data_IF_836029588841
#
_entry.id   IF_836029588841
#
_cell.length_a   1.000
_cell.length_b   1.000
_cell.length_c   1.000
_cell.angle_alpha   90.00
_cell.angle_beta   90.00
_cell.angle_gamma   90.00
#
_symmetry.space_group_name_H-M   'P 1'
#
loop_
_entity.id
_entity.type
_entity.pdbx_description
1 polymer ?
#
# COMPACT_ATOMS: atom_id res chain seq x y z
N UNK A 1 -17.37 -26.54 -10.96
CA UNK A 1 -16.56 -25.21 -11.28
C UNK A 1 -16.74 -24.33 -12.24
N UNK A 2 -18.09 -23.92 -11.94
CA UNK A 2 -18.11 -22.53 -13.26
C UNK A 2 -16.79 -21.56 -12.85
N UNK A 3 -17.36 -20.62 -14.16
CA UNK A 3 -16.11 -19.83 -14.82
C UNK A 3 -15.19 -19.19 -14.06
N UNK A 4 -14.10 -19.33 -13.18
CA UNK A 4 -13.24 -18.81 -12.29
C UNK A 4 -12.70 -17.89 -13.12
N UNK A 5 -12.32 -16.52 -12.35
CA UNK A 5 -11.49 -15.01 -12.77
C UNK A 5 -10.16 -15.28 -11.97
N UNK A 6 -9.11 -14.72 -12.65
CA UNK A 6 -8.08 -15.04 -11.67
C UNK A 6 -7.09 -13.67 -11.92
N UNK A 7 -7.30 -12.74 -11.05
CA UNK A 7 -6.67 -11.09 -11.76
C UNK A 7 -5.05 -10.87 -10.53
N UNK A 8 -4.55 -10.10 -11.34
CA UNK A 8 -3.60 -9.22 -10.42
C UNK A 8 -2.51 -8.84 -11.34
N UNK A 9 -1.46 -7.86 -10.97
CA UNK A 9 -0.42 -7.18 -11.91
C UNK A 9 0.55 -7.86 -12.32
N UNK A 10 1.27 -8.03 -13.10
CA UNK A 10 2.64 -8.89 -13.78
C UNK A 10 3.42 -9.36 -12.61
N UNK A 11 3.91 -10.82 -12.62
CA UNK A 11 4.50 -11.11 -11.20
C UNK A 11 3.70 -11.56 -10.00
N UNK A 12 2.71 -11.12 -10.02
CA UNK A 12 1.98 -11.47 -8.69
C UNK A 12 1.50 -12.83 -8.75
N UNK A 13 2.05 -13.54 -9.68
CA UNK A 13 1.63 -15.24 -10.14
C UNK A 13 0.32 -15.43 -10.08
N UNK A 14 -0.57 -15.08 -10.99
CA UNK A 14 -1.65 -15.60 -11.31
C UNK A 14 -1.67 -17.01 -12.06
N UNK A 15 -0.93 -16.97 -12.94
CA UNK A 15 -0.46 -18.26 -13.57
C UNK A 15 0.08 -19.35 -12.87
N UNK A 16 0.87 -19.26 -12.58
CA UNK A 16 1.26 -19.87 -11.10
C UNK A 16 -0.50 -21.07 -10.35
N UNK A 17 -1.06 -19.60 -9.93
CA UNK A 17 -2.40 -19.96 -9.16
C UNK A 17 -3.21 -20.84 -9.95
N UNK A 18 -3.71 -20.11 -10.80
CA UNK A 18 -4.48 -20.70 -11.75
C UNK A 18 -4.12 -22.01 -12.39
N UNK A 19 -2.82 -22.25 -12.73
CA UNK A 19 -2.18 -23.77 -13.12
C UNK A 19 -2.45 -24.71 -11.73
N UNK A 20 -1.89 -24.33 -10.52
CA UNK A 20 -2.22 -25.09 -9.31
C UNK A 20 -3.71 -25.36 -9.70
N UNK A 21 -4.91 -25.06 -9.22
CA UNK A 21 -6.01 -24.95 -9.57
C UNK A 21 -6.78 -25.61 -10.67
N UNK A 22 -5.53 -25.75 -11.74
CA UNK A 22 -6.01 -26.51 -13.02
C UNK A 22 -5.57 -28.23 -12.78
N UNK A 23 -4.04 -28.13 -11.98
CA UNK A 23 -3.46 -29.44 -11.40
C UNK A 23 -4.65 -30.49 -10.79
N UNK A 24 -5.11 -29.81 -9.71
CA UNK A 24 -6.11 -30.21 -8.53
C UNK A 24 -7.53 -31.23 -9.61
N UNK A 25 -7.85 -30.21 -10.74
CA UNK A 25 -8.78 -30.80 -11.22
C UNK A 25 -8.41 -31.98 -12.34
N UNK A 26 -7.44 -31.68 -12.90
CA UNK A 26 -6.31 -33.19 -13.89
C UNK A 26 -6.48 -34.14 -12.99
N UNK A 27 -5.70 -33.94 -11.56
CA UNK A 27 -5.61 -35.09 -10.69
C UNK A 27 -6.48 -36.08 -10.76
N UNK A 28 -8.23 -34.57 -10.37
CA UNK A 28 -9.29 -35.93 -10.23
C UNK A 28 -9.63 -36.33 -11.99
N UNK A 29 -8.72 -36.38 -13.01
CA UNK A 29 -9.45 -37.27 -14.13
C UNK A 29 -9.98 -36.04 -14.87
N UNK A 30 -10.28 -34.92 -15.14
CA UNK A 30 -10.68 -33.81 -15.92
C UNK A 30 -9.55 -33.71 -16.85
N UNK A 31 -10.14 -33.64 -18.15
CA UNK A 31 -9.53 -33.23 -19.19
C UNK A 31 -9.37 -31.62 -19.45
N UNK A 32 -7.85 -31.39 -19.27
CA UNK A 32 -7.55 -29.53 -18.82
C UNK A 32 -6.97 -29.42 -20.12
N UNK A 33 -7.79 -28.58 -21.20
CA UNK A 33 -7.27 -27.67 -21.82
C UNK A 33 -6.28 -26.40 -22.22
N UNK A 34 -5.25 -26.15 -21.91
CA UNK A 34 -4.94 -24.38 -21.81
C UNK A 34 -4.51 -23.91 -23.27
N UNK A 35 -3.85 -22.42 -23.11
CA UNK A 35 -4.26 -21.80 -23.85
C UNK A 35 -3.23 -20.59 -23.39
N UNK A 36 -2.49 -20.12 -24.22
CA UNK A 36 -1.51 -18.61 -23.75
C UNK A 36 -1.11 -18.56 -22.90
N UNK A 37 -0.39 -19.55 -22.09
CA UNK A 37 0.66 -19.94 -21.31
C UNK A 37 2.10 -20.34 -21.67
N UNK A 38 3.29 -19.45 -21.38
CA UNK A 38 4.40 -19.19 -22.39
C UNK A 38 5.23 -20.57 -21.93
N UNK A 39 5.73 -21.55 -23.01
CA UNK A 39 6.59 -22.81 -22.63
C UNK A 39 6.00 -23.52 -21.71
N UNK A 40 4.72 -24.08 -21.53
CA UNK A 40 3.81 -24.72 -20.62
C UNK A 40 4.74 -26.01 -21.24
N UNK A 41 4.94 -27.17 -20.28
CA UNK A 41 5.31 -28.43 -20.45
C UNK A 41 3.38 -29.39 -20.61
N UNK A 42 3.03 -29.88 -21.56
CA UNK A 42 1.84 -29.71 -21.56
C UNK A 42 1.87 -31.33 -20.70
N UNK A 43 2.44 -32.31 -21.49
CA UNK A 43 2.89 -33.31 -21.21
C UNK A 43 2.90 -34.15 -19.66
N UNK A 44 3.97 -33.32 -19.20
CA UNK A 44 4.60 -33.69 -17.59
C UNK A 44 3.57 -32.95 -16.68
N UNK A 45 2.47 -31.99 -16.94
CA UNK A 45 1.70 -31.25 -16.31
C UNK A 45 0.11 -32.00 -16.22
N UNK A 46 0.12 -32.93 -17.24
CA UNK A 46 -0.84 -33.98 -17.83
C UNK A 46 -2.26 -32.85 -18.67
N UNK A 47 -1.95 -32.01 -19.19
CA UNK A 47 -2.73 -31.13 -19.98
C UNK A 47 -2.65 -31.25 -21.46
N UNK A 48 -3.70 -30.48 -22.27
CA UNK A 48 -3.97 -30.97 -23.73
C UNK A 48 -3.70 -29.07 -24.23
N UNK A 49 -3.08 -29.18 -25.47
CA UNK A 49 -3.01 -28.15 -25.96
C UNK A 49 -4.32 -27.83 -26.42
N UNK A 50 -4.96 -26.07 -26.16
CA UNK A 50 -5.69 -25.80 -26.88
C UNK A 50 -5.43 -24.53 -28.23
N UNK A 51 -5.23 -25.21 -29.51
CA UNK A 51 -4.42 -24.42 -30.56
C UNK A 51 -5.41 -22.96 -31.00
N UNK A 52 -6.97 -23.28 -30.83
CA UNK A 52 -7.64 -22.35 -31.50
C UNK A 52 -8.79 -22.08 -30.21
N UNK A 53 -8.80 -21.00 -29.16
CA UNK A 53 -9.38 -20.77 -28.07
C UNK A 53 -10.85 -20.20 -28.59
N UNK A 54 -11.15 -19.67 -29.64
CA UNK A 54 -12.40 -19.75 -29.80
C UNK A 54 -13.00 -20.44 -30.15
N UNK A 55 -12.52 -22.17 -30.27
CA UNK A 55 -13.59 -22.99 -31.28
C UNK A 55 -13.23 -23.99 -29.94
N UNK A 56 -13.08 -23.36 -28.36
CA UNK A 56 -13.31 -24.16 -26.98
C UNK A 56 -14.76 -24.92 -26.81
N UNK A 57 -15.94 -24.41 -27.50
CA UNK A 57 -17.09 -25.02 -27.51
C UNK A 57 -16.72 -26.48 -28.30
N UNK A 58 -15.81 -26.76 -29.26
CA UNK A 58 -16.19 -27.79 -30.31
C UNK A 58 -15.23 -28.89 -29.33
N UNK A 59 -14.64 -28.63 -27.91
CA UNK A 59 -14.14 -29.65 -26.92
C UNK A 59 -15.24 -30.81 -26.85
N UNK A 60 -14.23 -31.94 -25.94
CA UNK A 60 -15.03 -32.95 -25.64
C UNK A 60 -16.13 -32.41 -24.32
N UNK A 61 -17.14 -33.16 -23.94
CA UNK A 61 -17.89 -32.62 -22.65
C UNK A 61 -17.08 -32.43 -21.58
N UNK A 62 -16.91 -31.87 -20.36
CA UNK A 62 -16.83 -31.89 -19.15
C UNK A 62 -15.42 -31.47 -19.47
N UNK A 63 -14.83 -30.78 -20.15
CA UNK A 63 -13.57 -30.38 -20.49
C UNK A 63 -13.22 -29.16 -19.37
N UNK A 64 -11.95 -28.69 -18.85
CA UNK A 64 -11.62 -27.70 -17.99
C UNK A 64 -10.82 -26.89 -19.41
N UNK A 65 -11.36 -25.50 -19.14
CA UNK A 65 -10.29 -24.51 -20.20
C UNK A 65 -9.67 -23.42 -19.36
N UNK A 66 -8.12 -23.70 -19.36
CA UNK A 66 -7.57 -22.41 -19.04
C UNK A 66 -6.82 -21.83 -19.99
N UNK A 67 -6.91 -20.34 -19.94
CA UNK A 67 -6.69 -19.42 -20.50
C UNK A 67 -6.08 -18.25 -19.78
N UNK A 68 -4.41 -17.83 -20.18
CA UNK A 68 -3.85 -16.93 -20.00
C UNK A 68 -4.02 -15.95 -21.11
N UNK A 69 -3.96 -14.50 -20.07
CA UNK A 69 -4.40 -12.89 -21.05
C UNK A 69 -5.59 -12.91 -21.78
N UNK A 70 -6.89 -13.59 -21.30
CA UNK A 70 -8.08 -14.16 -21.57
C UNK A 70 -8.51 -12.68 -22.31
N UNK A 71 -7.89 -12.00 -22.06
CA UNK A 71 -8.85 -10.45 -23.22
C UNK A 71 -8.59 -10.89 -24.64
N UNK A 72 -7.32 -11.47 -24.73
CA UNK A 72 -7.22 -11.99 -26.26
C UNK A 72 -8.18 -12.39 -26.81
N UNK A 73 -9.28 -13.79 -26.00
CA UNK A 73 -9.86 -14.59 -26.60
C UNK A 73 -11.54 -13.96 -26.16
N UNK A 74 -10.98 -12.98 -25.14
CA UNK A 74 -12.59 -12.37 -24.36
C UNK A 74 -12.13 -10.87 -24.56
N UNK A 75 -12.42 -10.22 -25.72
CA UNK A 75 -11.77 -8.73 -25.30
C UNK A 75 -12.92 -7.75 -24.96
N UNK A 76 -12.72 -6.99 -24.10
CA UNK A 76 -13.72 -5.96 -23.89
C UNK A 76 -14.20 -5.08 -25.23
N UNK A 77 -15.63 -5.18 -25.64
CA UNK A 77 -16.64 -4.90 -26.38
C UNK A 77 -17.09 -3.60 -25.69
N UNK A 78 -17.74 -2.86 -27.28
CA UNK A 78 -19.00 -2.17 -26.94
C UNK A 78 -20.28 -2.97 -26.25
N UNK A 79 -21.53 -2.14 -25.68
CA UNK A 79 -22.54 -2.98 -25.64
C UNK A 79 -23.50 -3.28 -26.96
N UNK A 80 -23.38 -2.36 -27.66
CA UNK A 80 -23.99 -2.39 -29.27
C UNK A 80 -23.03 -3.41 -30.20
N UNK A 81 -21.96 -4.01 -30.13
CA UNK A 81 -21.43 -4.50 -30.81
C UNK A 81 -22.00 -5.92 -30.86
N UNK A 82 -22.08 -6.59 -32.26
CA UNK A 82 -22.08 -8.06 -32.24
C UNK A 82 -21.27 -8.97 -31.33
N UNK A 83 -21.95 -9.81 -30.47
CA UNK A 83 -21.35 -10.74 -29.61
C UNK A 83 -20.69 -12.01 -30.67
N UNK A 84 -19.65 -12.22 -30.38
CA UNK A 84 -18.66 -13.17 -31.75
C UNK A 84 -19.94 -14.98 -30.51
N UNK A 85 -19.62 -15.54 -31.46
CA UNK A 85 -20.41 -17.41 -31.51
C UNK A 85 -19.31 -17.68 -29.88
N UNK A 86 -18.24 -17.66 -29.69
CA UNK A 86 -17.54 -17.99 -28.92
C UNK A 86 -17.68 -17.32 -27.37
N UNK A 87 -18.23 -16.27 -27.31
CA UNK A 87 -19.36 -15.39 -26.42
C UNK A 87 -20.62 -15.62 -26.01
N UNK A 88 -21.41 -16.21 -27.12
CA UNK A 88 -22.56 -16.73 -27.15
C UNK A 88 -22.46 -17.94 -26.46
N UNK A 89 -21.88 -18.92 -26.84
CA UNK A 89 -21.22 -20.16 -26.09
C UNK A 89 -21.32 -19.88 -24.78
N UNK A 90 -20.58 -19.07 -24.30
CA UNK A 90 -20.15 -19.16 -22.73
C UNK A 90 -21.61 -19.35 -22.11
N UNK A 91 -22.78 -18.88 -22.18
CA UNK A 91 -23.89 -18.87 -21.62
C UNK A 91 -24.31 -20.49 -21.62
N UNK A 92 -24.04 -21.16 -21.74
CA UNK A 92 -24.81 -22.32 -22.12
C UNK A 92 -23.56 -23.33 -21.56
N UNK A 93 -22.39 -23.03 -21.49
CA UNK A 93 -21.07 -23.64 -21.00
C UNK A 93 -21.16 -24.92 -19.79
N UNK A 94 -22.53 -24.59 -19.20
CA UNK A 94 -22.82 -25.54 -18.10
C UNK A 94 -23.75 -27.16 -18.44
N UNK A 95 -24.19 -26.61 -19.07
CA UNK A 95 -24.62 -27.65 -20.24
C UNK A 95 -24.33 -28.83 -20.33
N UNK A 96 -22.74 -28.60 -21.31
CA UNK A 96 -22.20 -29.32 -21.69
C UNK A 96 -20.76 -30.03 -20.75
N UNK A 97 -20.80 -29.43 -19.42
CA UNK A 97 -20.16 -29.49 -18.15
C UNK A 97 -18.85 -28.78 -18.40
N UNK A 98 -18.79 -27.76 -19.20
CA UNK A 98 -17.64 -27.17 -19.42
C UNK A 98 -17.24 -25.99 -18.13
N UNK A 99 -15.87 -25.75 -17.72
CA UNK A 99 -15.83 -25.31 -16.89
C UNK A 99 -14.49 -24.03 -16.92
N UNK A 100 -13.94 -23.08 -16.52
CA UNK A 100 -12.94 -22.38 -16.83
C UNK A 100 -12.29 -21.57 -16.18
N UNK A 101 -11.15 -21.24 -16.38
CA UNK A 101 -10.05 -20.69 -15.45
C UNK A 101 -9.64 -19.33 -16.65
N UNK A 102 -10.00 -18.04 -16.03
CA UNK A 102 -9.66 -16.93 -17.27
C UNK A 102 -8.67 -16.29 -16.21
N UNK A 103 -7.23 -16.30 -16.93
CA UNK A 103 -6.42 -14.89 -16.33
C UNK A 103 -6.71 -13.97 -17.04
N UNK A 104 -6.35 -12.32 -16.29
CA UNK A 104 -6.61 -11.51 -16.83
C UNK A 104 -5.56 -10.79 -15.54
N UNK A 105 -5.10 -9.47 -16.61
CA UNK A 105 -4.18 -8.35 -15.27
C UNK A 105 -5.52 -7.80 -14.82
N UNK A 106 -6.41 -7.56 -15.09
CA UNK A 106 -7.30 -6.54 -15.01
C UNK A 106 -9.02 -7.52 -15.41
N UNK A 107 -9.75 -7.31 -14.67
CA UNK A 107 -11.24 -7.94 -14.67
C UNK A 107 -11.81 -6.90 -16.26
N UNK A 108 -11.58 -5.68 -16.52
CA UNK A 108 -12.29 -5.10 -17.02
C UNK A 108 -11.76 -4.75 -18.39
N UNK A 109 -10.98 -5.91 -18.66
CA UNK A 109 -10.03 -5.74 -20.02
C UNK A 109 -11.19 -7.22 -20.49
N UNK A 110 -11.93 -7.77 -19.91
CA UNK A 110 -12.59 -9.14 -20.32
C UNK A 110 -14.31 -8.38 -20.78
N UNK A 111 -14.87 -9.06 -21.26
CA UNK A 111 -15.75 -8.88 -22.35
C UNK A 111 -17.05 -8.69 -21.06
N UNK A 112 -18.02 -7.67 -20.58
CA UNK A 112 -18.86 -7.41 -19.89
C UNK A 112 -19.40 -8.79 -19.71
N UNK A 113 -20.20 -9.26 -20.70
CA UNK A 113 -20.89 -10.49 -20.47
C UNK A 113 -20.31 -11.54 -19.68
N UNK A 114 -18.75 -11.93 -19.53
CA UNK A 114 -18.64 -12.70 -18.66
C UNK A 114 -18.71 -12.59 -17.10
N UNK A 115 -18.78 -11.07 -17.20
CA UNK A 115 -18.36 -10.44 -15.29
C UNK A 115 -19.91 -11.24 -14.90
N UNK A 116 -21.13 -11.50 -15.05
CA UNK A 116 -21.90 -12.26 -14.78
C UNK A 116 -21.76 -13.61 -14.56
N UNK A 117 -21.12 -14.52 -15.36
CA UNK A 117 -21.16 -16.04 -15.30
C UNK A 117 -19.57 -16.31 -13.98
N UNK A 118 -18.79 -15.24 -13.44
CA UNK A 118 -17.99 -15.26 -12.83
C UNK A 118 -18.38 -16.05 -11.20
N UNK A 119 -18.23 -17.09 -11.06
CA UNK A 119 -18.73 -17.76 -9.48
C UNK A 119 -17.52 -17.21 -8.76
N UNK A 120 -16.16 -17.45 -9.21
CA UNK A 120 -14.99 -17.07 -8.23
C UNK A 120 -14.01 -16.25 -9.10
N UNK A 121 -13.53 -15.22 -8.09
CA UNK A 121 -13.33 -13.93 -8.89
C UNK A 121 -11.95 -14.37 -7.37
N UNK A 122 -10.73 -14.50 -8.15
CA UNK A 122 -9.13 -14.26 -7.21
C UNK A 122 -8.32 -13.29 -7.43
N UNK A 123 -8.08 -12.34 -6.47
CA UNK A 123 -7.23 -11.35 -6.93
C UNK A 123 -6.20 -11.31 -6.21
N UNK A 124 -4.88 -11.44 -7.18
CA UNK A 124 -3.50 -11.58 -6.39
C UNK A 124 -2.90 -10.73 -6.18
N UNK A 125 -2.09 -10.32 -5.16
CA UNK A 125 -1.41 -9.24 -4.81
C UNK A 125 -0.03 -9.75 -3.80
N UNK A 126 1.28 -9.63 -4.48
CA UNK A 126 2.53 -9.56 -4.48
C UNK A 126 3.11 -8.69 -4.04
N UNK A 127 3.08 -7.90 -2.61
CA UNK A 127 3.60 -6.57 -2.32
C UNK A 127 5.12 -6.64 -2.63
N UNK A 128 5.99 -7.66 -1.92
CA UNK A 128 7.43 -8.01 -2.04
C UNK A 128 8.48 -9.05 -3.13
N UNK A 129 7.56 -9.44 -4.14
CA UNK A 129 8.29 -10.74 -5.04
C UNK A 129 8.46 -11.66 -4.18
N UNK A 130 8.18 -12.23 -3.00
CA UNK A 130 8.65 -13.18 -2.05
C UNK A 130 7.73 -14.18 -2.33
N UNK A 131 7.74 -15.51 -2.37
CA UNK A 131 6.83 -16.88 -2.25
C UNK A 131 5.45 -16.81 -1.85
N UNK A 132 5.23 -15.93 -0.89
CA UNK A 132 4.15 -16.04 -0.59
C UNK A 132 3.32 -14.53 -1.32
N UNK A 133 1.89 -15.25 -1.52
CA UNK A 133 1.23 -14.14 -1.81
C UNK A 133 -0.25 -14.05 -1.11
N UNK A 134 -0.77 -13.09 -1.31
CA UNK A 134 -2.20 -12.34 -0.65
C UNK A 134 -2.86 -12.64 -1.63
N UNK A 135 -4.17 -13.72 -1.80
CA UNK A 135 -4.91 -14.07 -2.53
C UNK A 135 -6.45 -13.31 -1.81
N UNK A 136 -7.27 -12.25 -2.42
CA UNK A 136 -8.80 -12.32 -2.26
C UNK A 136 -9.37 -13.19 -3.29
N UNK A 137 -10.36 -13.62 -2.18
CA UNK A 137 -11.57 -14.21 -3.20
C UNK A 137 -13.04 -13.52 -3.10
N UNK A 138 -13.45 -13.18 -4.21
CA UNK A 138 -14.84 -13.13 -4.26
C UNK A 138 -15.87 -14.48 -4.75
N UNK A 139 -17.19 -14.28 -4.83
CA UNK A 139 -17.88 -15.59 -5.21
C UNK A 139 -18.67 -14.75 -6.00
N UNK A 140 -18.29 -13.63 -6.79
CA UNK A 140 -19.11 -13.11 -8.35
C UNK A 140 -17.87 -12.47 -8.49
N UNK A 141 -17.70 -11.58 -9.98
CA UNK A 141 -16.93 -10.59 -9.96
C UNK A 141 -16.97 -9.48 -9.24
N UNK A 142 -15.82 -8.89 -9.10
CA UNK A 142 -15.14 -7.77 -8.15
C UNK A 142 -14.31 -6.43 -8.77
N UNK A 143 -15.34 -5.40 -8.96
CA UNK A 143 -14.68 -4.42 -9.88
C UNK A 143 -13.81 -4.14 -9.31
N UNK A 144 -13.75 -3.75 -7.93
CA UNK A 144 -13.42 -2.60 -6.74
C UNK A 144 -12.24 -3.93 -6.55
N UNK A 145 -11.04 -3.71 -6.48
CA UNK A 145 -10.27 -5.20 -5.56
C UNK A 145 -9.67 -4.65 -4.67
N UNK A 146 -9.66 -2.89 -4.41
CA UNK A 146 -9.47 -2.84 -3.01
C UNK A 146 -10.48 -2.88 -2.06
N UNK A 147 -11.74 -2.74 -2.32
CA UNK A 147 -12.59 -3.59 -1.45
C UNK A 147 -12.47 -4.79 -0.46
N UNK A 148 -12.93 -4.55 0.60
CA UNK A 148 -12.44 -5.83 1.41
C UNK A 148 -13.20 -7.20 0.93
N UNK A 149 -12.44 -8.44 1.27
CA UNK A 149 -12.67 -9.78 0.90
C UNK A 149 -12.85 -10.48 2.04
N UNK A 150 -14.05 -10.87 2.60
CA UNK A 150 -14.53 -11.98 3.74
C UNK A 150 -13.29 -13.19 3.80
N UNK A 151 -12.88 -13.84 2.68
CA UNK A 151 -12.26 -14.75 2.17
C UNK A 151 -10.89 -14.24 1.64
N UNK A 152 -9.77 -14.00 2.33
CA UNK A 152 -8.93 -13.25 2.26
C UNK A 152 -7.22 -14.68 2.63
N UNK A 153 -7.07 -15.50 1.79
CA UNK A 153 -5.87 -16.78 1.79
C UNK A 153 -4.79 -16.41 1.66
N UNK A 154 -3.60 -16.76 2.85
CA UNK A 154 -2.11 -16.63 2.59
C UNK A 154 -1.86 -18.05 1.49
N UNK A 155 -1.15 -17.56 0.02
CA UNK A 155 -1.16 -18.79 -0.71
C UNK A 155 0.71 -18.98 -0.59
N UNK A 156 1.08 -20.11 -0.86
CA UNK A 156 2.79 -20.44 -1.04
C UNK A 156 2.66 -20.71 -2.26
N UNK A 157 3.54 -19.86 -2.86
CA UNK A 157 3.51 -20.60 -4.39
C UNK A 157 4.40 -22.01 -4.21
N UNK A 158 4.49 -22.90 -4.65
CA UNK A 158 4.80 -24.35 -5.16
C UNK A 158 6.10 -24.49 -5.85
N UNK A 159 7.30 -24.75 -5.86
CA UNK A 159 8.49 -24.29 -6.73
C UNK A 159 7.52 -25.62 -7.89
N UNK A 160 7.29 -26.51 -7.80
CA UNK A 160 6.86 -27.90 -8.76
C UNK A 160 6.20 -27.12 -9.68
N UNK A 161 5.36 -26.20 -9.53
CA UNK A 161 4.54 -25.15 -10.37
C UNK A 161 5.33 -24.54 -11.59
N UNK A 162 6.06 -23.99 -11.31
CA UNK A 162 7.48 -23.10 -12.20
C UNK A 162 8.51 -24.26 -12.84
N UNK A 163 7.80 -25.61 -12.07
CA UNK A 163 9.26 -26.63 -13.39
C UNK A 163 7.86 -26.76 -14.83
N UNK A 164 6.94 -26.92 -14.57
CA UNK A 164 5.77 -26.66 -16.15
C UNK A 164 5.95 -25.90 -16.63
N UNK A 165 6.20 -24.13 -16.16
CA UNK A 165 6.22 -23.52 -17.46
C UNK A 165 7.00 -22.24 -17.24
N UNK A 166 7.34 -21.40 -17.89
CA UNK A 166 8.45 -20.36 -17.82
C UNK A 166 7.39 -19.36 -17.71
N UNK A 167 7.66 -18.40 -16.49
CA UNK A 167 7.36 -17.28 -16.05
C UNK A 167 8.12 -16.02 -16.61
N UNK A 168 7.48 -15.38 -17.50
CA UNK A 168 7.87 -13.98 -17.88
C UNK A 168 8.16 -13.13 -17.57
N UNK A 169 9.14 -12.80 -16.62
CA UNK A 169 9.47 -11.15 -16.18
C UNK A 169 10.52 -11.83 -15.36
N UNK A 170 12.03 -11.08 -15.88
CA UNK A 170 12.60 -10.93 -15.71
C UNK A 170 13.16 -11.01 -14.24
N UNK A 171 14.51 -11.49 -13.83
CA UNK A 171 14.86 -11.51 -12.48
C UNK A 171 14.99 -9.76 -12.07
N UNK A 172 14.69 -8.90 -12.54
CA UNK A 172 14.82 -7.47 -12.51
C UNK A 172 14.69 -6.54 -10.59
N UNK A 173 14.45 -7.80 -9.67
CA UNK A 173 14.63 -7.64 -8.36
C UNK A 173 15.28 -8.93 -7.86
N UNK A 174 16.92 -8.94 -8.65
CA UNK A 174 17.86 -9.60 -8.27
C UNK A 174 18.13 -8.42 -6.81
N UNK A 175 17.90 -9.63 -5.53
CA UNK A 175 18.55 -8.81 -4.44
C UNK A 175 19.86 -7.83 -4.23
N UNK A 176 19.91 -7.29 -4.80
CA UNK A 176 21.13 -5.94 -4.40
C UNK A 176 20.92 -6.35 -2.75
N UNK A 177 22.36 -7.06 -2.25
CA UNK A 177 22.02 -6.30 -1.17
C UNK A 177 22.52 -5.02 -1.00
N UNK A 178 22.34 -4.19 -0.20
CA UNK A 178 22.23 -2.95 -0.43
C UNK A 178 24.15 -2.98 0.24
N UNK A 179 24.65 -1.63 -1.00
CA UNK A 179 25.91 -1.53 -0.97
C UNK A 179 26.90 -1.32 0.76
N UNK A 180 26.03 -0.91 1.53
CA UNK A 180 26.44 -0.61 2.77
C UNK A 180 26.77 -1.92 3.56
N UNK A 181 26.80 -2.93 3.43
CA UNK A 181 26.46 -4.44 3.64
C UNK A 181 27.86 -4.84 3.37
N UNK A 182 28.38 -4.88 1.63
CA UNK A 182 29.53 -5.10 1.34
C UNK A 182 30.83 -4.53 2.21
N UNK A 183 30.02 -2.98 1.83
CA UNK A 183 31.13 -1.99 2.55
C UNK A 183 31.68 -2.75 3.76
N UNK A 184 30.85 -3.22 4.81
CA UNK A 184 30.77 -3.33 6.37
C UNK A 184 31.10 -4.62 6.29
N UNK A 185 31.28 -5.25 5.84
CA UNK A 185 32.37 -6.89 5.55
C UNK A 185 33.30 -6.88 5.52
N UNK A 186 33.31 -6.19 4.36
CA UNK A 186 34.83 -5.54 3.99
C UNK A 186 35.77 -4.73 5.19
N UNK A 187 34.90 -3.81 5.45
CA UNK A 187 35.37 -3.30 6.84
C UNK A 187 35.70 -3.91 7.93
N UNK A 188 34.96 -4.82 7.83
CA UNK A 188 35.45 -5.66 9.53
C UNK A 188 36.59 -6.40 9.04
N UNK A 189 36.62 -7.07 7.50
CA UNK A 189 38.24 -7.86 7.30
C UNK A 189 39.62 -7.15 7.69
N UNK A 190 39.30 -6.13 6.95
CA UNK A 190 39.85 -4.99 7.01
C UNK A 190 40.46 -4.88 8.53
N UNK A 191 39.75 -4.72 9.41
CA UNK A 191 40.07 -4.63 11.46
C UNK A 191 40.37 -5.93 11.70
N UNK A 192 40.21 -6.96 11.44
CA UNK A 192 40.77 -7.85 12.10
C UNK A 192 42.04 -8.11 11.03
N UNK A 193 42.15 -8.00 9.59
CA UNK A 193 43.21 -8.12 8.96
C UNK A 193 44.40 -7.20 10.01
N UNK A 194 43.89 -5.89 10.19
CA UNK A 194 45.10 -4.58 10.98
C UNK A 194 45.60 -5.44 12.28
N UNK A 195 44.21 -6.14 12.83
CA UNK A 195 44.45 -6.04 14.06
C UNK A 195 45.49 -7.37 14.46
N UNK A 196 45.01 -8.69 13.42
CA UNK A 196 46.04 -9.75 13.37
C UNK A 196 47.26 -9.03 12.92
N UNK A 197 47.81 -8.21 12.39
CA UNK A 197 48.90 -7.49 11.35
C UNK A 197 49.75 -6.93 12.63
N UNK A 198 49.35 -6.26 13.33
CA UNK A 198 49.77 -5.10 14.67
C UNK A 198 50.24 -5.97 15.66
N UNK A 199 49.06 -7.50 16.32
CA UNK A 199 49.53 -8.13 16.91
C UNK A 199 50.80 -9.06 16.39
N UNK A 200 50.97 -9.56 15.60
CA UNK A 200 52.08 -10.11 14.55
C UNK A 200 53.84 -9.38 14.82
N UNK A 201 53.27 -7.90 14.27
CA UNK A 201 54.37 -6.63 14.73
C UNK A 201 54.91 -6.59 15.88
N UNK A 202 53.83 -6.59 16.75
CA UNK A 202 54.36 -6.51 17.92
C UNK A 202 55.14 -7.44 18.73
N UNK A 203 54.38 -9.06 18.85
CA UNK A 203 55.33 -10.25 18.87
C UNK A 203 56.43 -10.23 18.13
N UNK A 204 56.37 -9.78 17.55
CA UNK A 204 57.93 -9.91 17.08
C UNK A 204 58.87 -9.04 17.20
N UNK A 205 58.05 -7.71 18.05
CA UNK A 205 59.24 -6.44 18.61
C UNK A 205 59.72 -6.29 20.07
N UNK A 206 58.92 -7.49 20.42
CA UNK A 206 58.85 -7.76 21.88
C UNK A 206 60.20 -8.83 22.30
N UNK A 207 61.23 -8.96 21.56
CA UNK A 207 62.64 -9.93 22.73
C UNK A 207 62.65 -8.60 23.62
N UNK A 208 62.38 -9.09 24.81
CA UNK A 208 63.17 -8.57 25.76
C UNK A 208 64.56 -8.32 25.91
N UNK A 209 65.12 -6.91 25.95
CA UNK A 209 66.11 -6.63 27.07
C UNK A 209 66.06 -5.99 27.66
N UNK A 210 66.29 -5.87 29.02
CA UNK A 210 66.15 -4.46 29.98
C UNK A 210 67.43 -3.88 30.13
N UNK A 211 67.98 -2.99 29.82
CA UNK A 211 68.66 -1.99 30.52
C UNK A 211 68.31 -0.52 30.79
N UNK A 212 68.19 -0.60 31.91
CA UNK A 212 67.86 0.98 32.41
C UNK A 212 69.39 2.01 32.27
N UNK A 213 69.21 3.01 32.18
CA UNK A 213 69.62 4.22 33.13
C UNK A 213 69.23 5.77 32.47
N UNK A 214 69.23 6.44 33.98
CA UNK A 214 68.74 7.87 33.35
C UNK A 214 69.62 8.79 33.18
N UNK A 215 69.08 10.36 32.43
CA UNK A 215 69.34 11.22 33.34
C UNK A 215 68.83 12.65 31.81
N UNK A 216 68.22 13.56 33.18
CA UNK A 216 67.21 14.77 32.64
C UNK A 216 68.16 15.79 32.28
N UNK A 217 68.09 17.31 31.82
CA UNK A 217 66.60 18.02 31.58
C UNK A 217 66.60 18.77 30.72
N UNK A 218 66.00 20.22 30.54
CA UNK A 218 64.65 20.41 29.62
C UNK A 218 65.14 21.51 28.60
N UNK A 219 64.45 21.51 27.69
CA UNK A 219 64.20 23.00 27.03
C UNK A 219 62.45 23.31 25.93
N UNK A 220 62.56 24.23 25.87
CA UNK A 220 60.63 24.48 25.77
C UNK A 220 60.10 24.26 24.66
N UNK A 221 59.27 24.12 24.52
CA UNK A 221 57.86 25.25 23.45
C UNK A 221 58.22 24.73 21.95
N UNK A 222 56.86 25.08 21.35
CA UNK A 222 55.40 24.25 21.38
C UNK A 222 54.96 23.90 19.76
N UNK A 223 54.08 23.24 19.32
CA UNK A 223 53.55 23.12 18.02
C UNK A 223 51.80 22.33 18.43
N UNK A 224 50.98 22.59 17.66
CA UNK A 224 49.74 22.29 17.43
C UNK A 224 49.20 21.03 16.72
N UNK A 225 47.69 21.13 17.35
CA UNK A 225 47.09 19.85 16.74
C UNK A 225 47.02 17.78 17.38
N UNK A 226 46.13 18.12 17.90
CA UNK A 226 45.68 17.00 18.56
C UNK A 226 44.11 16.90 18.16
N UNK A 227 44.40 16.17 16.43
CA UNK A 227 42.65 15.31 16.49
C UNK A 227 42.72 14.67 17.83
N UNK A 228 41.01 14.79 18.89
CA UNK A 228 40.85 13.56 19.50
C UNK A 228 40.45 12.20 18.16
N UNK A 229 41.40 11.32 18.63
CA UNK A 229 40.88 10.01 18.68
C UNK A 229 39.40 9.77 19.59
N UNK A 230 39.14 8.77 19.09
CA UNK A 230 37.69 8.18 19.76
C UNK A 230 38.28 7.65 21.33
N UNK A 231 38.54 8.80 22.60
CA UNK A 231 38.25 8.10 23.55
C UNK A 231 37.16 7.33 23.89
N UNK A 232 37.02 5.81 24.54
CA UNK A 232 35.80 5.26 25.21
C UNK A 232 35.68 6.23 26.63
N UNK A 233 35.28 6.88 26.31
CA UNK A 233 34.65 7.94 27.52
C UNK A 233 33.07 7.54 27.45
N UNK A 234 32.55 7.42 28.85
CA UNK A 234 31.13 6.99 28.54
C UNK A 234 30.38 8.62 28.33
N UNK A 235 29.35 8.71 27.01
CA UNK A 235 29.37 9.55 26.60
C UNK A 235 28.07 10.52 27.75
N UNK A 236 27.62 9.72 28.11
CA UNK A 236 26.82 9.62 30.13
C UNK A 236 27.31 9.47 31.17
N UNK A 237 27.43 9.80 32.33
CA UNK A 237 28.02 9.69 33.32
C UNK A 237 27.77 8.94 33.98
N UNK A 238 25.81 8.19 34.03
CA UNK A 238 25.38 7.02 34.96
C UNK A 238 23.78 7.12 34.26
N UNK A 239 23.05 6.35 34.27
CA UNK A 239 21.95 5.90 34.28
C UNK A 239 20.65 7.43 34.47
N UNK A 240 21.04 8.24 35.28
CA UNK A 240 20.28 9.38 35.56
C UNK A 240 20.86 10.40 34.48
N UNK A 241 21.61 10.56 34.19
CA UNK A 241 22.30 11.51 33.53
C UNK A 241 21.80 11.39 32.13
N UNK A 242 21.67 10.08 31.61
CA UNK A 242 21.28 9.64 30.43
C UNK A 242 19.91 9.79 30.38
N UNK A 243 19.02 9.86 31.00
CA UNK A 243 17.60 10.06 31.62
C UNK A 243 17.67 11.50 31.31
N UNK A 244 18.00 12.40 32.45
CA UNK A 244 18.36 13.45 32.01
C UNK A 244 18.25 14.55 30.47
N UNK A 245 18.85 14.18 29.95
CA UNK A 245 19.29 14.46 28.77
C UNK A 245 18.04 14.01 27.76
N UNK A 246 18.09 12.88 27.78
CA UNK A 246 16.38 12.61 27.18
C UNK A 246 15.25 13.18 27.36
N UNK A 247 15.04 13.67 28.69
CA UNK A 247 13.97 14.55 29.11
C UNK A 247 13.57 15.29 27.89
N UNK A 248 12.64 15.35 27.54
CA UNK A 248 11.96 16.91 26.87
C UNK A 248 11.45 17.72 27.26
N UNK A 249 12.20 19.08 26.93
CA UNK A 249 11.51 20.52 27.77
C UNK A 249 10.29 20.50 27.46
N UNK A 250 9.65 20.31 26.92
CA UNK A 250 8.26 20.60 26.55
C UNK A 250 7.51 18.73 26.17
N UNK A 251 6.74 18.45 27.10
CA UNK A 251 6.11 17.52 26.32
C UNK A 251 5.15 16.82 25.26
N UNK A 252 4.89 18.16 24.71
CA UNK A 252 4.28 18.05 23.24
C UNK A 252 5.28 17.67 22.44
N UNK A 253 6.33 17.81 22.62
CA UNK A 253 7.89 18.17 21.88
C UNK A 253 9.01 17.35 22.30
N UNK A 254 8.58 16.49 21.50
CA UNK A 254 9.99 15.23 21.71
C UNK A 254 11.18 15.38 21.36
N UNK A 255 11.51 16.18 20.81
CA UNK A 255 12.38 16.03 19.84
C UNK A 255 13.29 17.45 20.34
N UNK A 256 12.92 18.11 21.67
CA UNK A 256 13.62 19.46 22.23
C UNK A 256 14.09 18.90 23.43
N UNK A 257 14.38 17.76 23.44
CA UNK A 257 15.39 17.01 24.67
C UNK A 257 16.85 17.14 24.55
N UNK A 258 17.73 17.49 25.45
CA UNK A 258 18.89 18.16 24.77
C UNK A 258 19.83 17.24 24.26
N UNK A 259 19.77 16.03 24.45
CA UNK A 259 20.42 15.14 23.22
C UNK A 259 19.89 15.31 22.13
N UNK A 260 19.26 16.09 21.35
CA UNK A 260 19.16 16.88 20.12
C UNK A 260 19.55 18.51 19.58
N UNK A 261 20.15 18.57 20.83
CA UNK A 261 20.70 20.40 20.50
C UNK A 261 21.85 20.34 19.71
N UNK A 262 22.68 19.08 19.65
CA UNK A 262 23.73 19.20 18.35
C UNK A 262 23.62 18.58 17.27
N UNK A 263 22.24 17.94 16.98
CA UNK A 263 22.02 17.44 15.41
C UNK A 263 21.70 18.27 14.55
N UNK A 264 21.70 18.43 13.39
CA UNK A 264 21.15 19.07 12.61
C UNK A 264 19.62 18.90 12.19
N UNK A 265 18.77 19.82 12.02
CA UNK A 265 17.71 18.97 11.83
C UNK A 265 17.57 18.24 10.02
N UNK A 266 17.55 16.80 10.21
CA UNK A 266 17.12 16.47 8.32
C UNK A 266 15.85 16.34 8.03
N UNK A 267 15.03 16.02 8.99
CA UNK A 267 13.50 16.09 8.56
C UNK A 267 12.20 17.65 9.33
N UNK A 268 11.25 17.84 8.44
CA UNK A 268 10.50 18.32 9.35
C UNK A 268 9.23 17.87 9.31
N UNK A 269 8.84 16.79 10.01
CA UNK A 269 8.03 16.17 9.43
C UNK A 269 6.42 16.75 9.87
N UNK A 270 5.05 16.80 9.13
CA UNK A 270 4.22 17.44 9.34
C UNK A 270 3.31 16.18 10.27
N UNK A 271 2.69 16.65 11.47
CA UNK A 271 1.85 16.32 12.40
C UNK A 271 0.28 16.59 12.04
N UNK A 272 0.28 15.26 11.80
CA UNK A 272 -1.48 14.91 11.40
C UNK A 272 -2.42 14.51 12.49
N UNK A 273 -3.20 15.33 13.55
CA UNK A 273 -4.02 14.73 14.88
C UNK A 273 -5.48 14.61 14.32
N UNK A 274 -5.91 13.28 14.78
CA UNK A 274 -7.38 13.17 14.51
C UNK A 274 -7.75 13.14 15.77
N UNK A 275 -9.08 13.74 16.68
CA UNK A 275 -9.84 13.67 17.35
C UNK A 275 -10.89 12.93 17.21
N UNK A 276 -11.77 12.35 18.08
CA UNK A 276 -13.29 11.46 17.74
C UNK A 276 -13.74 12.29 19.33
N UNK A 277 -14.92 12.79 18.93
CA UNK A 277 -15.78 13.26 20.57
C UNK A 277 -16.45 12.11 20.57
N UNK A 278 -16.79 11.88 21.94
CA UNK A 278 -17.89 10.73 22.36
C UNK A 278 -18.95 10.82 21.91
N UNK A 279 -18.81 9.23 21.11
CA UNK A 279 -20.56 8.88 21.00
C UNK A 279 -20.88 7.35 20.59
N UNK A 280 -22.05 7.06 20.09
CA UNK A 280 -22.32 5.78 19.78
C UNK A 280 -22.23 5.57 17.81
N UNK A 281 -21.79 4.31 17.59
CA UNK A 281 -21.26 4.15 16.12
C UNK A 281 -22.57 3.80 15.67
N UNK A 282 -22.32 3.39 14.74
CA UNK A 282 -23.57 2.68 14.01
C UNK A 282 -23.67 1.39 14.18
N UNK A 283 -23.08 0.51 15.30
CA UNK A 283 -23.29 -0.80 15.64
C UNK A 283 -23.92 -0.84 17.02
N UNK A 284 -24.62 0.90 17.89
CA UNK A 284 -24.76 0.91 19.03
C UNK A 284 -23.72 1.09 19.94
N UNK A 285 -22.80 0.48 19.89
CA UNK A 285 -21.56 0.84 20.77
C UNK A 285 -21.04 2.11 20.92
N UNK A 286 -20.50 2.39 22.19
CA UNK A 286 -20.32 3.71 22.45
C UNK A 286 -18.66 3.66 22.55
N UNK A 287 -18.14 4.64 21.95
CA UNK A 287 -17.03 4.91 21.71
C UNK A 287 -16.74 6.41 22.83
N UNK A 288 -15.29 5.90 23.60
CA UNK A 288 -15.22 7.40 24.45
C UNK A 288 -14.18 7.94 23.57
N UNK A 289 -13.81 9.39 23.81
CA UNK A 289 -13.26 10.32 23.21
C UNK A 289 -11.73 9.81 23.31
N UNK A 290 -11.41 9.76 21.96
CA UNK A 290 -10.10 9.46 21.32
C UNK A 290 -9.30 10.52 20.65
N UNK A 291 -8.08 11.03 20.53
CA UNK A 291 -7.23 11.33 19.84
C UNK A 291 -5.82 10.76 19.62
N UNK A 292 -5.55 11.12 18.17
CA UNK A 292 -4.28 9.81 17.79
C UNK A 292 -3.66 11.41 16.66
N UNK A 293 -2.23 11.17 17.34
CA UNK A 293 -1.24 12.10 16.28
C UNK A 293 -0.24 11.40 15.61
N UNK A 294 -0.10 11.64 14.61
CA UNK A 294 0.97 10.73 13.18
C UNK A 294 1.83 11.76 12.43
N UNK A 295 3.04 11.41 12.49
CA UNK A 295 3.64 12.32 11.48
C UNK A 295 3.14 11.78 9.80
N UNK A 296 3.90 12.44 8.78
CA UNK A 296 3.55 12.18 7.43
C UNK A 296 4.04 10.84 7.22
N UNK A 297 5.10 10.23 7.73
CA UNK A 297 6.47 8.96 8.23
C UNK A 297 5.19 7.77 8.75
N UNK A 298 4.31 8.02 9.62
CA UNK A 298 3.53 7.19 10.28
C UNK A 298 3.82 6.67 11.50
N UNK A 299 4.93 7.96 12.07
CA UNK A 299 5.39 7.52 13.07
C UNK A 299 3.96 8.56 14.62
N UNK A 300 3.67 7.40 15.36
CA UNK A 300 2.68 7.91 16.02
C UNK A 300 3.39 8.90 17.23
N UNK A 301 2.63 9.97 17.45
CA UNK A 301 3.38 11.02 18.41
C UNK A 301 2.38 10.78 19.59
N UNK A 302 3.23 10.79 20.75
CA UNK A 302 2.21 10.50 22.02
C UNK A 302 1.89 12.14 23.10
N UNK A 303 1.05 12.80 22.68
CA UNK A 303 0.81 14.23 22.91
C UNK A 303 -0.37 14.10 24.58
N UNK A 304 -0.03 14.99 24.98
CA UNK A 304 -1.10 15.10 26.04
C UNK A 304 -2.55 15.27 25.38
N UNK A 305 -3.38 15.09 25.88
CA UNK A 305 -4.82 14.98 25.35
C UNK A 305 -5.65 16.30 25.03
N UNK A 306 -5.00 17.45 25.83
CA UNK A 306 -5.52 18.84 25.57
C UNK A 306 -4.74 19.22 24.20
N UNK A 307 -3.70 19.51 24.15
CA UNK A 307 -2.98 19.59 22.74
C UNK A 307 -3.03 18.53 21.64
N UNK A 308 -3.26 17.27 21.87
CA UNK A 308 -3.88 16.56 20.40
C UNK A 308 -5.02 17.15 19.58
N UNK A 309 -6.18 17.44 21.15
CA UNK A 309 -7.52 18.03 20.59
C UNK A 309 -6.94 19.67 19.75
N UNK A 310 -6.16 20.34 20.78
CA UNK A 310 -6.31 21.38 19.74
C UNK A 310 -5.55 21.31 18.40
N UNK A 311 -4.31 20.26 18.12
CA UNK A 311 -3.81 20.34 16.99
C UNK A 311 -5.35 19.95 15.82
N UNK A 312 -5.81 19.07 16.64
CA UNK A 312 -7.02 18.24 15.56
C UNK A 312 -7.80 18.76 15.18
N UNK A 313 -8.36 20.13 16.09
CA UNK A 313 -9.78 20.79 15.96
C UNK A 313 -9.04 22.20 15.18
N UNK A 314 -7.74 22.42 15.38
CA UNK A 314 -7.26 24.19 14.86
C UNK A 314 -5.98 24.01 14.27
N UNK A 315 -5.52 22.88 13.88
CA UNK A 315 -4.03 22.61 13.24
C UNK A 315 -3.16 23.12 13.94
N UNK A 316 -2.10 23.00 13.94
CA UNK A 316 -0.70 22.92 14.49
C UNK A 316 -0.02 24.25 14.36
N UNK A 317 0.48 24.64 15.76
CA UNK A 317 1.00 26.47 15.40
C UNK A 317 1.39 26.62 13.99
N UNK A 318 0.97 27.91 13.73
CA UNK A 318 1.91 28.39 12.75
C UNK A 318 3.71 28.21 12.62
N UNK A 319 4.24 27.64 11.83
CA UNK A 319 5.70 27.81 11.51
C UNK A 319 5.97 28.79 10.64
N UNK A 320 6.72 29.80 11.05
CA UNK A 320 7.48 30.69 9.68
C UNK A 320 8.67 29.87 9.49
N UNK A 321 9.38 29.01 9.37
CA UNK A 321 10.06 28.20 8.85
C UNK A 321 9.51 26.83 7.72
N UNK A 322 8.44 27.18 7.69
CA UNK A 322 8.17 26.09 6.81
C UNK A 322 8.06 26.74 5.28
N UNK A 323 9.30 26.08 4.97
CA UNK A 323 9.15 25.95 3.05
C UNK A 323 7.88 25.74 2.58
N UNK A 324 7.84 26.40 1.91
CA UNK A 324 6.35 26.26 1.13
C UNK A 324 7.20 25.06 -0.42
N UNK A 325 6.67 24.16 -0.07
CA UNK A 325 7.27 23.13 -1.36
C UNK A 325 5.82 23.38 -2.32
N UNK A 326 6.48 23.64 -3.39
CA UNK A 326 5.76 23.84 -4.98
C UNK A 326 4.40 22.56 -4.53
N UNK A 327 3.21 23.22 -4.27
CA UNK A 327 2.03 21.91 -4.46
C UNK A 327 2.23 21.13 -5.96
N UNK A 328 2.73 20.00 -5.97
CA UNK A 328 2.61 19.13 -6.40
C UNK A 328 1.41 19.02 -7.36
N UNK A 329 1.13 19.76 -8.91
CA UNK A 329 -0.17 19.97 -9.46
C UNK A 329 -1.34 19.00 -9.35
N UNK A 330 -2.25 19.43 -8.36
CA UNK A 330 -3.16 18.71 -8.23
C UNK A 330 -3.81 18.51 -9.25
N UNK A 331 -3.98 17.46 -10.21
CA UNK A 331 -4.44 16.88 -11.29
C UNK A 331 -6.24 17.52 -11.25
N UNK A 332 -6.77 18.02 -12.13
CA UNK A 332 -7.46 18.66 -12.00
C UNK A 332 -8.80 17.48 -11.94
N UNK A 333 -9.63 17.39 -10.41
CA UNK A 333 -10.54 16.77 -10.72
C UNK A 333 -11.45 17.26 -11.69
N UNK A 334 -11.60 16.43 -12.70
CA UNK A 334 -13.24 16.10 -13.90
C UNK A 334 -14.60 16.38 -12.68
N UNK A 335 -14.88 17.95 -12.23
CA UNK A 335 -16.33 17.69 -12.16
C UNK A 335 -16.93 17.59 -13.18
N UNK A 336 -17.74 16.75 -13.55
CA UNK A 336 -18.61 16.01 -14.41
C UNK A 336 -19.60 17.32 -14.44
N UNK A 337 -19.30 18.15 -14.82
CA UNK A 337 -20.73 19.28 -15.68
C UNK A 337 -21.83 18.43 -15.31
N UNK A 338 -22.20 18.47 -14.57
CA UNK A 338 -24.11 18.16 -14.53
C UNK A 338 -25.00 18.99 -15.19
N UNK A 339 -25.62 18.82 -16.15
CA UNK A 339 -26.54 19.83 -16.93
C UNK A 339 -27.15 20.46 -16.15
N UNK A 340 -27.79 21.80 -16.67
CA UNK A 340 -28.58 22.36 -15.47
C UNK A 340 -30.31 21.85 -15.90
N UNK A 341 -30.82 21.73 -14.52
CA UNK A 341 -31.97 21.22 -14.79
C UNK A 341 -32.70 22.83 -14.58
N UNK A 342 -34.03 22.39 -15.72
CA UNK A 342 -35.03 23.31 -16.28
C UNK A 342 -35.82 23.27 -14.36
N UNK A 343 -36.14 24.32 -13.99
CA UNK A 343 -37.19 24.21 -12.53
C UNK A 343 -38.52 24.18 -13.25
N UNK A 344 -39.20 24.07 -14.62
CA UNK A 344 -40.32 24.14 -15.19
C UNK A 344 -41.00 23.18 -15.78
N UNK A 345 -40.88 22.00 -15.52
CA UNK A 345 -41.44 21.23 -16.54
C UNK A 345 -41.87 20.01 -15.53
N UNK A 346 -42.80 20.25 -14.57
CA UNK A 346 -44.00 19.10 -14.11
C UNK A 346 -45.24 19.84 -13.24
N UNK A 347 -46.12 20.12 -14.54
CA UNK A 347 -47.03 19.96 -13.77
C UNK A 347 -48.42 19.62 -14.22
N UNK A 348 -48.69 18.73 -13.38
CA UNK A 348 -50.40 17.51 -13.43
C UNK A 348 -50.31 16.89 -12.47
N UNK A 349 -51.02 17.71 -10.95
CA UNK A 349 -51.87 16.94 -10.51
C UNK A 349 -51.36 15.29 -9.90
N UNK A 350 -51.41 14.87 -8.64
CA UNK A 350 -52.59 15.20 -7.49
C UNK A 350 -51.88 14.10 -6.43
N UNK A 351 -52.62 13.83 -5.10
CA UNK A 351 -52.21 14.88 -3.84
C UNK A 351 -51.73 14.00 -2.72
N UNK A 352 -51.09 13.88 -2.01
CA UNK A 352 -50.51 13.36 -0.62
C UNK A 352 -49.88 13.72 0.60
N UNK A 353 -49.62 14.48 1.38
CA UNK A 353 -49.51 14.33 2.61
C UNK A 353 -47.50 14.78 2.61
N UNK A 354 -47.53 16.43 3.18
CA UNK A 354 -46.98 16.95 4.54
C UNK A 354 -45.22 17.00 4.66
N UNK A 355 -44.46 17.66 3.88
CA UNK A 355 -42.91 17.48 4.53
C UNK A 355 -42.66 18.65 5.03
N UNK A 356 -42.24 18.74 6.41
CA UNK A 356 -41.69 20.13 6.93
C UNK A 356 -39.95 20.07 6.65
N UNK A 357 -39.70 21.92 6.32
CA UNK A 357 -38.28 21.60 5.47
C UNK A 357 -37.16 21.54 7.37
N UNK A 358 -36.12 20.93 6.70
CA UNK A 358 -34.78 21.36 7.72
C UNK A 358 -33.98 21.88 6.96
N UNK A 359 -33.90 23.79 6.91
CA UNK A 359 -33.07 24.04 6.75
C UNK A 359 -31.54 24.29 6.70
N UNK A 360 -31.02 25.01 5.18
CA UNK A 360 -29.59 24.78 5.10
C UNK A 360 -29.10 25.77 5.67
N UNK A 361 -27.39 25.21 6.55
CA UNK A 361 -26.57 25.90 7.29
C UNK A 361 -25.81 26.93 6.39
N UNK A 362 -25.74 27.96 6.56
CA UNK A 362 -24.69 28.82 5.93
C UNK A 362 -23.45 28.88 6.15
N UNK A 363 -23.04 28.96 5.02
CA UNK A 363 -21.21 29.37 4.85
C UNK A 363 -21.02 30.65 5.50
N UNK A 364 -20.08 30.98 6.65
CA UNK A 364 -19.64 32.23 6.94
C UNK A 364 -18.43 33.03 6.45
N UNK A 365 -18.60 33.94 6.10
CA UNK A 365 -18.15 35.00 5.49
C UNK A 365 -18.52 36.35 4.36
N UNK A 366 -19.34 37.10 5.19
CA UNK A 366 -19.54 38.27 4.80
C UNK A 366 -19.68 39.32 5.54
N UNK A 367 -19.18 39.78 6.67
CA UNK A 367 -19.86 40.78 8.00
C UNK A 367 -19.19 42.69 7.48
N UNK A 368 -19.64 43.13 6.18
CA UNK A 368 -19.20 44.72 5.44
C UNK A 368 -20.50 45.32 6.37
N UNK A 369 -19.86 45.79 7.51
CA UNK A 369 -20.57 46.89 7.86
C UNK A 369 -20.80 48.13 7.46
N UNK A 370 -22.29 48.26 6.89
CA UNK A 370 -23.08 49.48 7.23
C UNK A 370 -24.47 50.11 7.54
N UNK A 371 -25.00 50.72 8.17
CA UNK A 371 -25.48 51.63 8.85
C UNK A 371 -27.37 52.11 8.43
N UNK A 372 -28.14 51.59 9.21
CA UNK A 372 -29.33 52.49 9.52
C UNK A 372 -29.95 53.46 8.32
N UNK A 373 -31.09 53.06 7.62
CA UNK A 373 -32.25 54.13 8.07
C UNK A 373 -34.05 53.48 7.82
N UNK A 374 -34.75 53.62 8.39
CA UNK A 374 -35.98 52.95 8.43
C UNK A 374 -36.98 53.63 7.08
N UNK A 375 -38.39 53.56 7.44
CA UNK A 375 -39.02 53.33 8.86
C UNK A 375 -40.13 52.33 8.82
N UNK A 376 -41.07 52.15 10.19
CA UNK A 376 -41.82 51.50 10.38
C UNK A 376 -43.03 52.55 9.64
N UNK A 377 -44.33 52.18 9.21
CA UNK A 377 -45.46 50.90 9.89
C UNK A 377 -45.94 50.23 9.72
N UNK A 378 -47.40 49.74 10.12
CA UNK A 378 -48.24 49.94 10.93
C UNK A 378 -49.00 48.48 11.98
N UNK A 379 -49.54 48.40 12.88
CA UNK A 379 -50.31 48.06 13.60
C UNK A 379 -51.77 48.06 13.34
N UNK A 380 -52.46 47.03 14.10
CA UNK A 380 -54.06 46.88 14.24
C UNK A 380 -55.25 46.42 13.32
N UNK A 381 -56.20 46.20 14.17
CA UNK A 381 -56.11 44.65 14.46
C UNK A 381 -57.48 43.89 14.48
N UNK A 382 -57.63 42.61 15.01
CA UNK A 382 -59.25 42.17 14.93
C UNK A 382 -58.90 40.64 14.48
N UNK A 383 -59.83 39.36 14.87
CA UNK A 383 -60.42 39.65 15.60
C UNK A 383 -60.14 37.90 16.63
#
# INVERSE_FOLDING_TARGET
>A
MPVTLVTGQPGHGKTAYALTLAKQQADKGRAVYAHGIKDLDYDRIGFKRLDDPLKWYELPDGALIVIDECYGVFPNRNAAANVPEHVKQMATHRHRGFDFILIAQQGLQVDPFLRGLYENHYHMRNAWGGRVTKVKRWDQYQANIKAQSADTIRWIRTNEIFSYYTSTTLNTRGRRLPMWLVYATLGVLVVVGLTWYARHRMLTKYAPDHTSVASAAPGSAPVPGVLPGASDVPKYRDPADYAKQHLARFPSMPWTAPVYDQRQVTADPQVLCMSSEPGTDAQGNHANRSCTCLTEQGTLLDLPADVCQHVARRGPSYNPYRQTQPSRPEFPQDTAHAPPMDPRADRTLGPGADSVPFGGHASYGDIGVTPANGPAPKASPGV
#
